data_IF_368433199847
#
_entry.id   IF_368433199847
#
_cell.length_a   1.000
_cell.length_b   1.000
_cell.length_c   1.000
_cell.angle_alpha   90.00
_cell.angle_beta   90.00
_cell.angle_gamma   90.00
#
_symmetry.space_group_name_H-M   'P 1'
#
loop_
_entity.id
_entity.type
_entity.pdbx_description
1 polymer ?
#
# COMPACT_ATOMS: atom_id res chain seq x y z
N UNK A 1 0.53 17.46 -58.30
CA UNK A 1 0.27 17.85 -56.57
C UNK A 1 1.50 16.93 -56.22
N UNK A 2 3.09 17.24 -56.57
CA UNK A 2 3.99 17.18 -55.59
C UNK A 2 4.72 17.96 -55.70
N UNK A 3 5.38 18.67 -54.25
CA UNK A 3 6.10 19.81 -53.66
C UNK A 3 4.88 20.16 -52.94
N UNK A 4 5.31 19.67 -51.39
CA UNK A 4 5.43 20.75 -50.41
C UNK A 4 5.99 20.27 -48.97
N UNK A 5 6.76 18.93 -48.60
CA UNK A 5 7.34 18.54 -47.72
C UNK A 5 8.09 18.03 -47.72
N UNK A 6 9.28 19.20 -47.62
CA UNK A 6 10.90 18.94 -48.23
C UNK A 6 11.58 20.15 -47.73
N UNK A 7 11.11 20.52 -46.22
CA UNK A 7 11.42 22.06 -45.75
C UNK A 7 11.66 22.26 -44.45
N UNK A 8 11.63 20.97 -43.42
CA UNK A 8 11.72 20.68 -42.11
C UNK A 8 12.89 19.44 -41.40
N UNK A 9 13.64 19.92 -42.09
CA UNK A 9 15.15 18.64 -41.77
C UNK A 9 16.12 19.27 -41.94
N UNK A 10 16.38 20.51 -41.63
CA UNK A 10 17.83 20.67 -41.93
C UNK A 10 17.91 22.45 -41.29
N UNK A 11 17.26 21.97 -39.81
CA UNK A 11 18.16 22.99 -39.00
C UNK A 11 18.19 22.95 -37.69
N UNK A 12 18.79 22.00 -37.23
CA UNK A 12 19.21 21.39 -35.77
C UNK A 12 20.90 20.71 -36.14
N UNK A 13 21.70 21.24 -36.88
CA UNK A 13 22.94 20.99 -36.51
C UNK A 13 23.48 22.53 -36.03
N UNK A 14 24.56 21.96 -35.71
CA UNK A 14 26.22 23.24 -35.40
C UNK A 14 25.92 24.56 -34.10
N UNK A 15 26.22 24.10 -32.52
CA UNK A 15 26.96 24.68 -31.88
C UNK A 15 27.47 23.43 -31.09
N UNK A 16 28.85 23.22 -31.39
CA UNK A 16 29.93 22.75 -30.61
C UNK A 16 30.99 23.89 -30.89
N UNK A 17 32.02 24.28 -29.89
CA UNK A 17 33.00 24.79 -29.70
C UNK A 17 32.79 25.64 -27.95
N UNK A 18 33.60 25.01 -26.93
CA UNK A 18 34.59 24.84 -27.15
C UNK A 18 35.78 25.41 -26.05
N UNK A 19 36.84 25.03 -25.21
CA UNK A 19 37.68 25.34 -24.27
C UNK A 19 37.73 26.50 -23.71
N UNK A 20 38.30 26.07 -21.93
CA UNK A 20 39.59 26.86 -21.59
C UNK A 20 39.18 25.92 -20.33
N UNK A 21 40.16 25.35 -19.84
CA UNK A 21 41.73 24.91 -18.96
C UNK A 21 41.99 25.93 -18.12
N UNK A 22 42.51 25.16 -16.97
CA UNK A 22 43.54 25.45 -16.19
C UNK A 22 43.50 25.42 -14.46
N UNK A 23 43.52 23.97 -13.77
CA UNK A 23 44.48 24.11 -13.00
C UNK A 23 44.11 24.18 -11.10
N UNK A 24 45.23 23.31 -10.69
CA UNK A 24 43.96 23.68 -9.05
C UNK A 24 45.24 24.34 -7.68
N UNK A 25 44.37 24.65 -6.90
CA UNK A 25 44.94 24.38 -5.58
C UNK A 25 44.93 23.93 -4.11
N UNK A 26 45.76 23.20 -3.59
CA UNK A 26 45.34 22.41 -1.92
C UNK A 26 45.66 23.00 -0.97
N UNK A 27 44.73 22.72 -0.05
CA UNK A 27 45.33 23.05 1.29
C UNK A 27 44.79 24.40 2.02
N UNK A 28 44.30 24.47 3.25
CA UNK A 28 44.71 24.36 4.75
C UNK A 28 43.60 24.38 5.06
N UNK A 29 43.59 23.72 6.70
CA UNK A 29 43.10 23.70 7.75
C UNK A 29 43.28 24.95 8.15
N UNK A 30 43.01 25.62 8.84
CA UNK A 30 42.44 26.00 10.56
C UNK A 30 41.79 27.13 11.35
N UNK A 31 41.18 26.59 11.63
CA UNK A 31 40.76 26.79 13.47
C UNK A 31 39.93 28.34 13.84
N UNK A 32 39.47 28.37 14.60
CA UNK A 32 39.15 29.23 15.69
C UNK A 32 37.36 29.56 15.45
N UNK A 33 36.68 29.63 16.12
CA UNK A 33 36.12 29.83 17.33
C UNK A 33 35.40 31.53 17.30
N UNK A 34 34.39 31.35 18.07
CA UNK A 34 33.59 31.98 18.47
C UNK A 34 33.31 33.26 18.36
N UNK A 35 32.00 33.69 18.85
CA UNK A 35 31.28 34.48 19.20
C UNK A 35 29.80 34.73 19.09
N UNK A 36 28.75 34.44 20.36
CA UNK A 36 27.86 34.75 20.50
C UNK A 36 27.36 36.07 20.50
N UNK A 37 26.10 36.76 20.16
CA UNK A 37 25.60 37.95 20.29
C UNK A 37 24.19 37.44 19.52
N UNK A 38 22.69 37.14 20.38
CA UNK A 38 21.94 38.00 20.99
C UNK A 38 21.64 39.07 20.74
N UNK A 39 20.25 40.22 20.18
CA UNK A 39 19.01 39.49 20.37
C UNK A 39 18.54 40.89 20.04
N UNK A 40 17.29 40.52 19.44
CA UNK A 40 15.91 41.85 19.75
C UNK A 40 15.81 43.16 18.66
N UNK A 41 14.27 42.92 17.95
CA UNK A 41 13.61 43.58 17.96
C UNK A 41 12.58 43.20 17.54
N UNK A 42 11.47 43.12 17.24
CA UNK A 42 10.22 43.76 18.08
C UNK A 42 9.54 44.44 16.79
N UNK A 43 8.12 44.79 17.22
CA UNK A 43 7.29 45.23 16.23
C UNK A 43 6.79 44.82 15.12
N UNK A 44 5.46 44.27 14.81
CA UNK A 44 3.96 45.38 14.65
C UNK A 44 3.64 45.70 13.32
N UNK A 45 2.41 45.76 12.71
CA UNK A 45 0.82 45.52 12.86
C UNK A 45 0.12 45.33 12.46
N UNK A 46 -1.50 44.90 12.89
CA UNK A 46 -2.52 44.80 12.16
C UNK A 46 -2.83 45.28 11.14
N UNK A 47 -3.77 44.85 10.34
CA UNK A 47 -4.74 45.90 9.67
C UNK A 47 -6.27 44.58 9.37
N UNK A 48 -7.25 45.12 9.75
CA UNK A 48 -8.44 44.54 9.59
C UNK A 48 -9.17 45.09 8.15
N UNK A 49 -10.22 44.47 7.38
CA UNK A 49 -11.27 45.06 7.32
C UNK A 49 -12.67 44.13 6.39
N UNK A 50 -13.55 44.35 7.89
CA UNK A 50 -15.23 44.00 7.25
C UNK A 50 -14.87 44.62 6.03
N UNK A 51 -16.46 43.86 4.70
CA UNK A 51 -17.83 43.34 5.17
C UNK A 51 -17.62 43.52 3.66
N UNK A 52 -19.13 42.71 3.38
CA UNK A 52 -20.17 42.97 2.45
C UNK A 52 -21.45 41.79 1.82
N UNK A 53 -22.35 41.77 2.83
CA UNK A 53 -23.13 41.06 2.72
C UNK A 53 -23.85 40.85 1.23
N UNK A 54 -24.09 39.96 0.30
CA UNK A 54 -25.28 39.85 -0.68
C UNK A 54 -26.22 38.62 0.01
N UNK A 55 -27.32 39.00 0.11
CA UNK A 55 -28.48 38.13 -0.17
C UNK A 55 -28.74 36.86 -1.35
N UNK A 56 -28.87 36.19 -0.59
CA UNK A 56 -29.25 34.62 -1.71
C UNK A 56 -30.73 33.69 -0.51
N UNK A 57 -31.89 34.26 -1.31
CA UNK A 57 -33.09 33.33 -1.40
C UNK A 57 -33.08 31.85 -0.83
N UNK A 58 -34.09 31.43 -0.25
CA UNK A 58 -34.84 30.69 0.31
C UNK A 58 -34.92 29.98 -1.29
N UNK A 59 -34.40 28.34 -0.47
CA UNK A 59 -34.60 27.37 -1.60
C UNK A 59 -35.29 26.58 -0.85
N UNK A 60 -36.32 26.11 -1.13
CA UNK A 60 -37.37 25.04 -0.92
C UNK A 60 -36.67 23.50 -0.29
N UNK A 61 -36.50 23.52 1.55
CA UNK A 61 -36.39 21.89 1.75
C UNK A 61 -37.76 20.83 1.38
N UNK A 62 -36.33 20.21 0.32
CA UNK A 62 -37.15 18.70 0.13
C UNK A 62 -36.43 17.84 1.05
N UNK A 63 -37.52 17.54 2.06
CA UNK A 63 -37.49 16.20 2.54
C UNK A 63 -36.81 14.97 2.21
N UNK A 64 -35.61 15.11 1.62
CA UNK A 64 -34.88 13.85 1.42
C UNK A 64 -35.02 12.91 2.89
N UNK A 65 -36.24 12.05 2.87
CA UNK A 65 -35.84 10.78 3.83
C UNK A 65 -34.90 9.80 3.70
N UNK A 66 -33.83 10.68 4.22
CA UNK A 66 -32.31 9.64 4.42
C UNK A 66 -33.54 8.14 5.33
N UNK A 67 -33.51 7.64 4.33
CA UNK A 67 -33.46 5.78 4.81
C UNK A 67 -32.54 5.51 5.51
N UNK A 68 -32.21 5.69 7.00
CA UNK A 68 -31.27 5.42 7.89
C UNK A 68 -31.05 3.23 7.75
N UNK A 69 -30.19 3.22 6.72
CA UNK A 69 -29.57 2.14 6.34
C UNK A 69 -29.19 1.26 7.61
N UNK A 70 -30.14 0.34 7.94
CA UNK A 70 -29.67 -0.58 9.16
C UNK A 70 -28.29 -1.40 9.32
N UNK A 71 -27.43 -0.95 10.07
CA UNK A 71 -26.46 -1.30 10.59
C UNK A 71 -25.91 -2.88 10.77
N UNK A 72 -25.98 -3.78 9.65
CA UNK A 72 -25.51 -5.17 10.16
C UNK A 72 -24.66 -5.94 10.32
N UNK A 73 -23.47 -5.51 10.24
CA UNK A 73 -22.17 -5.92 11.06
C UNK A 73 -22.16 -5.93 12.48
N UNK A 74 -21.99 -6.86 13.05
CA UNK A 74 -21.86 -7.58 14.71
C UNK A 74 -20.84 -7.83 15.38
N UNK A 75 -20.47 -6.50 15.91
CA UNK A 75 -19.21 -7.24 17.13
C UNK A 75 -19.51 -8.08 17.94
N UNK A 76 -20.95 -8.32 18.46
CA UNK A 76 -21.29 -9.10 19.92
C UNK A 76 -20.77 -10.26 20.59
N UNK A 77 -21.32 -11.12 18.86
CA UNK A 77 -20.41 -12.64 19.19
C UNK A 77 -18.55 -13.30 18.85
N UNK A 78 -18.05 -11.64 19.30
CA UNK A 78 -16.66 -11.49 19.25
C UNK A 78 -16.26 -11.61 20.70
N UNK A 79 -14.82 -12.48 20.97
CA UNK A 79 -14.33 -12.56 22.21
C UNK A 79 -13.10 -12.24 21.54
N UNK A 80 -12.22 -11.85 22.48
CA UNK A 80 -10.68 -11.58 22.48
C UNK A 80 -10.01 -12.99 23.21
N UNK A 81 -8.98 -13.37 22.95
CA UNK A 81 -8.37 -14.07 23.58
C UNK A 81 -7.36 -14.06 24.65
N UNK A 82 -7.10 -12.42 24.51
CA UNK A 82 -5.99 -11.37 25.75
C UNK A 82 -6.62 -10.37 25.68
N UNK A 83 -6.52 -9.81 26.82
CA UNK A 83 -6.54 -8.63 27.33
C UNK A 83 -5.05 -7.56 26.98
N UNK A 84 -4.19 -8.46 26.83
CA UNK A 84 -2.70 -7.62 26.89
C UNK A 84 -2.09 -6.90 25.69
N UNK A 85 -2.52 -5.90 25.41
CA UNK A 85 -2.78 -4.32 24.36
C UNK A 85 -1.38 -4.77 24.14
N UNK A 86 -0.24 -5.05 24.03
CA UNK A 86 0.81 -4.70 23.40
C UNK A 86 0.77 -6.11 22.27
N UNK A 87 0.13 -7.16 22.66
CA UNK A 87 -0.20 -8.33 21.45
C UNK A 87 -1.18 -8.36 20.38
N UNK A 88 -1.49 -6.87 19.76
CA UNK A 88 -2.77 -6.63 19.07
C UNK A 88 -3.62 -7.76 18.34
N UNK A 89 -4.83 -8.01 19.03
CA UNK A 89 -5.49 -9.03 18.42
C UNK A 89 -6.80 -7.89 18.04
N UNK A 90 -7.43 -8.43 16.50
CA UNK A 90 -8.31 -7.49 15.91
C UNK A 90 -9.06 -8.78 15.49
N UNK A 91 -10.69 -8.68 15.68
CA UNK A 91 -11.62 -9.73 16.11
C UNK A 91 -12.94 -8.87 15.00
N UNK A 92 -13.92 -9.45 14.00
CA UNK A 92 -14.89 -8.77 13.65
C UNK A 92 -15.49 -9.28 12.07
N UNK A 93 -16.36 -8.82 11.15
CA UNK A 93 -16.53 -8.94 10.32
C UNK A 93 -16.65 -7.32 9.25
N UNK A 94 -16.64 -7.96 8.02
CA UNK A 94 -17.22 -6.65 6.98
C UNK A 94 -18.31 -7.23 6.64
N UNK A 95 -19.39 -6.80 6.18
CA UNK A 95 -20.79 -6.56 5.58
C UNK A 95 -21.31 -5.58 4.55
N UNK A 96 -21.15 -5.75 3.25
CA UNK A 96 -21.58 -5.02 2.14
C UNK A 96 -22.98 -5.69 1.57
N UNK A 97 -23.83 -4.38 1.74
CA UNK A 97 -25.43 -3.98 0.96
C UNK A 97 -25.56 -2.92 0.72
N UNK A 98 -26.13 -3.10 -0.87
CA UNK A 98 -26.50 -1.86 -1.51
C UNK A 98 -25.32 -0.92 -1.29
N UNK A 99 -23.98 -1.49 -2.01
CA UNK A 99 -23.04 -0.81 -2.04
C UNK A 99 -22.59 0.36 -0.72
N UNK A 100 -23.11 -0.17 0.49
CA UNK A 100 -22.69 0.30 1.66
C UNK A 100 -21.55 -1.10 2.45
N UNK A 101 -20.51 -0.53 1.81
CA UNK A 101 -19.30 -0.67 3.63
C UNK A 101 -19.86 -0.93 5.13
N UNK A 102 -19.91 -1.91 5.63
CA UNK A 102 -20.36 -1.67 7.36
C UNK A 102 -19.43 -3.03 8.19
N UNK A 103 -18.49 -2.20 9.10
CA UNK A 103 -17.53 -2.95 9.58
C UNK A 103 -17.57 -2.88 11.16
N UNK A 104 -17.53 -4.12 11.44
CA UNK A 104 -17.68 -3.91 13.08
C UNK A 104 -16.38 -5.02 13.71
N UNK A 105 -16.05 -4.80 14.47
CA UNK A 105 -15.38 -5.44 15.75
C UNK A 105 -14.97 -5.31 16.57
N UNK A 106 -14.09 -5.90 17.30
CA UNK A 106 -13.37 -5.74 19.20
C UNK A 106 -12.00 -5.77 18.91
N UNK A 107 -11.60 -5.25 19.60
CA UNK A 107 -9.69 -5.41 19.45
C UNK A 107 -9.10 -4.89 21.03
N UNK A 108 -7.91 -5.35 21.57
CA UNK A 108 -7.32 -4.94 22.94
C UNK A 108 -7.01 -3.93 22.58
N UNK A 109 -6.87 -2.69 21.32
CA UNK A 109 -5.96 -1.40 21.32
C UNK A 109 -6.91 -0.59 22.25
N UNK A 110 -6.14 0.47 23.00
CA UNK A 110 -6.87 1.40 24.09
C UNK A 110 -7.58 2.12 23.34
N UNK A 111 -8.97 2.38 24.10
CA UNK A 111 -9.78 3.62 24.11
C UNK A 111 -8.93 4.49 23.27
N UNK A 112 -10.19 4.90 22.25
CA UNK A 112 -9.74 6.34 21.62
C UNK A 112 -8.78 6.41 20.53
N UNK A 113 -8.00 4.74 20.30
CA UNK A 113 -7.19 4.54 19.34
C UNK A 113 -8.26 4.36 18.27
N UNK A 114 -7.65 4.73 17.15
CA UNK A 114 -8.21 4.96 15.52
C UNK A 114 -7.62 3.99 14.14
N UNK A 115 -8.63 3.24 13.97
CA UNK A 115 -7.83 2.14 12.94
C UNK A 115 -8.28 3.28 11.64
N UNK A 116 -7.69 3.45 10.73
CA UNK A 116 -7.56 3.69 9.08
C UNK A 116 -8.24 2.32 8.13
N UNK A 117 -9.18 2.88 7.84
CA UNK A 117 -9.85 1.87 7.05
C UNK A 117 -9.88 2.25 5.76
N UNK A 118 -9.39 2.00 4.46
CA UNK A 118 -9.42 1.78 3.39
C UNK A 118 -9.82 1.03 2.33
N UNK A 119 -10.56 1.49 1.80
CA UNK A 119 -11.55 0.23 0.18
C UNK A 119 -10.32 0.16 -1.00
N UNK A 120 -9.93 -0.60 -1.10
CA UNK A 120 -8.70 -1.39 -1.85
C UNK A 120 -9.87 -1.51 -3.28
N UNK A 121 -9.97 -1.05 -4.60
CA UNK A 121 -10.70 -1.88 -5.65
C UNK A 121 -9.61 -2.69 -6.36
N UNK A 122 -10.23 -3.84 -6.90
CA UNK A 122 -9.52 -4.53 -7.86
C UNK A 122 -9.23 -4.11 -9.21
N UNK A 123 -7.76 -4.09 -10.00
CA UNK A 123 -7.43 -3.72 -11.17
C UNK A 123 -7.14 -2.53 -11.10
N UNK A 124 -7.67 -1.84 -12.36
CA UNK A 124 -7.16 -0.40 -12.72
C UNK A 124 -7.99 0.73 -12.32
N UNK A 125 -8.88 0.44 -11.17
CA UNK A 125 -9.33 1.74 -10.35
C UNK A 125 -8.97 2.17 -9.29
N UNK A 126 -9.26 3.54 -9.34
CA UNK A 126 -9.05 4.16 -7.87
C UNK A 126 -10.33 4.84 -7.37
N UNK A 127 -10.50 4.33 -6.05
CA UNK A 127 -11.26 5.38 -5.51
C UNK A 127 -10.99 6.80 -4.35
N UNK A 128 -12.07 7.84 -4.51
CA UNK A 128 -11.29 9.02 -3.46
C UNK A 128 -12.38 8.97 -2.57
N UNK A 129 -11.48 9.47 -1.67
CA UNK A 129 -12.23 9.88 -0.51
C UNK A 129 -13.06 8.68 0.44
N UNK A 130 -13.26 6.92 -0.23
CA UNK A 130 -13.70 6.50 0.50
C UNK A 130 -13.04 5.76 1.86
N UNK A 131 -11.88 6.03 2.12
CA UNK A 131 -11.22 5.66 3.52
C UNK A 131 -11.50 6.66 4.60
N UNK A 132 -11.26 6.27 6.03
CA UNK A 132 -12.07 7.11 7.12
C UNK A 132 -10.91 5.97 8.38
N UNK A 133 -11.80 6.88 9.73
CA UNK A 133 -11.39 6.37 10.89
C UNK A 133 -12.20 5.96 11.72
N UNK A 134 -11.98 4.23 12.42
CA UNK A 134 -12.97 3.75 13.22
C UNK A 134 -12.51 4.30 14.89
N UNK A 135 -13.01 4.49 15.29
CA UNK A 135 -12.19 4.70 16.40
C UNK A 135 -13.08 3.70 17.98
N UNK A 136 -11.93 3.47 18.67
CA UNK A 136 -12.11 2.18 19.32
C UNK A 136 -12.70 2.45 20.91
N UNK A 137 -13.97 2.12 21.32
CA UNK A 137 -14.45 2.54 22.00
C UNK A 137 -13.95 1.41 23.48
N UNK A 138 -14.03 2.15 24.97
CA UNK A 138 -14.09 1.92 25.78
C UNK A 138 -13.96 0.28 26.48
N UNK A 139 -15.06 -0.33 25.55
CA UNK A 139 -14.99 -2.02 26.01
C UNK A 139 -14.45 -2.67 24.31
N UNK A 140 -13.47 -1.87 24.00
CA UNK A 140 -11.97 -2.30 22.52
C UNK A 140 -13.16 -2.93 21.77
N UNK A 141 -14.79 -2.30 21.32
CA UNK A 141 -15.37 -2.63 19.92
C UNK A 141 -15.27 -0.98 19.44
N UNK A 142 -15.53 -1.49 18.00
CA UNK A 142 -15.39 -0.39 16.52
C UNK A 142 -16.37 -0.94 15.47
N UNK A 143 -17.29 0.58 15.11
CA UNK A 143 -17.48 0.52 14.22
C UNK A 143 -17.50 1.41 12.95
N UNK A 144 -17.29 0.90 11.57
CA UNK A 144 -16.91 2.06 10.21
C UNK A 144 -18.35 1.73 9.27
N UNK A 145 -18.30 2.41 8.71
CA UNK A 145 -19.66 2.83 7.61
C UNK A 145 -18.94 3.34 6.47
N UNK A 146 -18.97 3.13 4.79
CA UNK A 146 -18.54 3.99 4.26
C UNK A 146 -19.34 3.60 2.98
N UNK A 147 -19.84 4.57 1.78
CA UNK A 147 -20.25 3.98 0.45
C UNK A 147 -19.20 3.68 -0.56
N UNK A 148 -19.58 2.52 -0.84
CA UNK A 148 -18.69 1.93 -2.28
C UNK A 148 -19.45 2.89 -3.76
N UNK A 149 -18.59 3.31 -4.52
CA UNK A 149 -18.81 3.54 -5.66
C UNK A 149 -19.98 2.99 -6.70
N UNK A 150 -21.29 3.93 -6.65
CA UNK A 150 -22.01 3.28 -7.71
C UNK A 150 -21.78 2.15 -8.57
N UNK A 151 -21.08 2.53 -9.62
CA UNK A 151 -20.74 1.95 -10.82
C UNK A 151 -19.62 0.97 -10.13
N UNK A 152 -18.86 0.89 -9.46
CA UNK A 152 -18.13 -0.50 -9.00
C UNK A 152 -18.93 -1.47 -8.16
N UNK A 153 -19.00 -2.58 -9.51
CA UNK A 153 -19.32 -3.88 -9.51
C UNK A 153 -18.70 -5.43 -8.68
N UNK A 154 -17.30 -4.57 -8.57
CA UNK A 154 -15.94 -6.33 -8.49
C UNK A 154 -16.14 -6.12 -6.62
N UNK A 155 -15.50 -7.00 -6.47
CA UNK A 155 -14.94 -7.21 -4.89
C UNK A 155 -13.72 -6.65 -4.84
N UNK A 156 -13.43 -6.62 -3.44
CA UNK A 156 -13.19 -5.33 -2.68
C UNK A 156 -12.35 -5.84 -1.66
N UNK A 157 -10.96 -5.30 -1.78
CA UNK A 157 -9.98 -5.84 -1.00
C UNK A 157 -9.92 -4.45 0.37
N UNK A 158 -9.87 -4.50 1.16
CA UNK A 158 -10.19 -3.41 2.54
C UNK A 158 -8.66 -3.90 3.44
N UNK A 159 -8.48 -2.70 4.06
CA UNK A 159 -7.02 -2.12 4.28
C UNK A 159 -7.66 -1.63 5.51
N UNK A 160 -7.15 -2.11 7.06
CA UNK A 160 -7.31 -1.82 8.26
C UNK A 160 -6.02 -1.52 8.68
N UNK A 161 -5.51 0.08 8.98
CA UNK A 161 -4.09 0.31 9.51
C UNK A 161 -4.35 0.95 10.84
N UNK A 162 -3.53 0.87 11.66
CA UNK A 162 -2.89 1.29 13.22
C UNK A 162 -1.39 2.02 12.64
N UNK A 163 -1.02 3.14 12.97
CA UNK A 163 -0.13 3.79 12.70
C UNK A 163 0.02 4.57 14.43
N UNK A 164 0.99 4.43 14.93
CA UNK A 164 1.44 4.94 15.95
C UNK A 164 1.80 6.20 16.34
N UNK A 165 2.90 6.78 14.87
CA UNK A 165 3.36 7.54 14.73
C UNK A 165 2.61 8.90 14.74
N UNK A 166 1.56 8.64 13.88
CA UNK A 166 0.17 9.80 13.55
C UNK A 166 -1.01 9.49 14.71
N UNK A 167 -0.97 8.50 15.43
CA UNK A 167 -1.95 8.28 16.49
C UNK A 167 -1.30 9.84 17.73
N UNK A 168 -2.34 9.38 18.48
CA UNK A 168 -2.53 10.97 19.75
C UNK A 168 -1.63 10.28 20.56
N UNK A 169 -0.72 11.20 21.69
CA UNK A 169 -0.05 10.90 22.34
C UNK A 169 -0.19 9.71 23.36
N UNK A 170 -1.13 9.32 24.08
CA UNK A 170 -1.77 8.43 24.77
C UNK A 170 -1.74 6.68 24.03
N UNK A 171 -1.34 6.81 22.53
CA UNK A 171 -1.32 5.69 21.98
C UNK A 171 -0.24 5.69 22.16
N UNK A 172 1.03 6.51 22.11
CA UNK A 172 2.33 6.64 21.56
C UNK A 172 3.19 6.04 22.85
N UNK A 173 2.59 6.96 24.09
CA UNK A 173 3.10 6.34 25.63
C UNK A 173 2.59 4.60 25.67
N UNK A 174 1.41 3.94 25.19
CA UNK A 174 1.85 2.69 24.93
C UNK A 174 2.47 1.54 24.56
N UNK A 175 2.78 2.24 22.64
CA UNK A 175 3.44 1.70 21.37
C UNK A 175 4.91 2.02 21.68
N UNK A 176 5.43 3.20 22.15
CA UNK A 176 5.99 4.18 21.81
C UNK A 176 6.24 5.11 20.00
N UNK A 177 6.54 5.87 19.96
CA UNK A 177 6.12 6.61 18.54
C UNK A 177 6.62 6.11 17.67
N UNK A 178 7.32 4.56 17.39
CA UNK A 178 7.32 4.29 16.16
C UNK A 178 6.68 2.91 16.19
N UNK A 179 5.79 2.50 17.05
CA UNK A 179 5.11 1.34 17.27
C UNK A 179 6.66 0.19 18.39
N UNK A 180 7.26 0.53 18.75
CA UNK A 180 8.54 -0.05 18.96
C UNK A 180 7.93 -1.34 20.00
N UNK A 181 6.94 -1.23 20.79
CA UNK A 181 6.21 -2.39 21.77
C UNK A 181 4.91 -3.08 21.05
N UNK A 182 4.86 -2.87 19.95
CA UNK A 182 3.72 -3.42 19.23
C UNK A 182 4.26 -5.14 18.93
N UNK A 183 3.13 -5.85 19.37
CA UNK A 183 3.48 -7.28 19.27
C UNK A 183 2.55 -7.96 18.50
N UNK A 184 2.45 -8.78 18.24
CA UNK A 184 1.01 -10.10 18.24
C UNK A 184 0.79 -9.97 15.71
N UNK A 185 -0.20 -10.85 15.59
CA UNK A 185 -0.43 -11.52 14.16
C UNK A 185 -0.02 -10.09 13.16
N UNK A 186 -1.02 -8.94 13.53
CA UNK A 186 -1.08 -7.65 13.29
C UNK A 186 -0.16 -6.92 12.58
N UNK A 187 0.91 -7.21 13.57
CA UNK A 187 2.19 -6.43 13.63
C UNK A 187 2.91 -6.32 12.06
N UNK A 188 3.30 -5.39 11.47
CA UNK A 188 3.91 -5.46 10.29
C UNK A 188 4.92 -3.97 10.49
N UNK A 189 6.08 -4.03 9.43
CA UNK A 189 7.15 -3.03 9.20
C UNK A 189 6.82 -2.55 8.26
N UNK A 190 6.88 -1.02 8.34
CA UNK A 190 6.74 -0.18 7.60
C UNK A 190 8.07 0.45 7.11
N UNK A 191 8.31 1.64 6.32
CA UNK A 191 9.61 2.19 5.74
C UNK A 191 9.24 3.26 5.13
N UNK A 192 9.15 4.47 5.83
CA UNK A 192 8.38 5.95 5.79
C UNK A 192 9.25 6.80 6.02
N UNK A 193 9.41 7.82 5.24
CA UNK A 193 10.79 9.16 5.63
C UNK A 193 11.84 8.77 6.25
N UNK A 194 12.12 7.65 5.99
CA UNK A 194 13.39 7.38 6.32
C UNK A 194 13.65 6.73 7.68
N UNK A 195 12.18 6.12 8.37
CA UNK A 195 12.23 5.50 9.57
C UNK A 195 11.95 4.47 9.25
N UNK A 196 12.42 3.24 9.69
CA UNK A 196 11.45 2.18 10.45
C UNK A 196 10.22 2.35 11.46
N UNK A 197 9.15 1.98 10.93
CA UNK A 197 7.93 1.71 11.99
C UNK A 197 7.09 0.60 12.36
N UNK A 198 6.77 0.32 13.38
CA UNK A 198 5.44 -0.92 13.46
C UNK A 198 4.94 -0.04 13.12
N UNK A 199 3.45 -1.28 12.72
CA UNK A 199 2.09 -0.92 12.83
C UNK A 199 1.24 -1.46 12.42
N UNK A 200 0.20 -1.83 12.90
CA UNK A 200 -1.10 -2.80 12.95
C UNK A 200 -1.42 -2.59 11.78
N UNK A 201 -1.62 -3.83 10.87
CA UNK A 201 -2.44 -4.28 9.63
C UNK A 201 -3.41 -5.31 9.66
N UNK A 202 -4.99 -5.13 9.39
CA UNK A 202 -5.30 -6.09 9.08
C UNK A 202 -5.78 -6.20 7.08
N UNK A 203 -6.31 -7.58 6.30
CA UNK A 203 -6.88 -7.00 5.04
C UNK A 203 -7.27 -8.03 5.06
N UNK A 204 -8.90 -7.68 4.88
CA UNK A 204 -9.59 -8.54 4.26
C UNK A 204 -9.62 -8.74 2.75
N UNK A 205 -10.53 -9.70 2.15
CA UNK A 205 -10.55 -9.80 1.10
C UNK A 205 -12.26 -9.88 1.36
N UNK A 206 -13.12 -9.35 0.63
CA UNK A 206 -14.51 -9.02 0.49
C UNK A 206 -15.43 -9.40 -0.64
N UNK A 207 -15.58 -10.46 -1.15
CA UNK A 207 -16.26 -10.97 -2.29
C UNK A 207 -17.78 -10.49 -2.09
N UNK A 208 -17.89 -9.98 -3.19
CA UNK A 208 -19.80 -9.30 -3.47
C UNK A 208 -20.79 -9.58 -4.36
N UNK A 209 -21.62 -10.09 -3.60
CA UNK A 209 -22.90 -10.42 -4.34
C UNK A 209 -23.36 -9.37 -5.89
N UNK A 210 -23.38 -10.05 -6.82
CA UNK A 210 -23.52 -9.38 -8.37
C UNK A 210 -24.86 -8.41 -8.15
N UNK A 211 -25.35 -9.56 -7.64
CA UNK A 211 -27.09 -8.63 -7.45
C UNK A 211 -27.40 -7.86 -6.25
N UNK A 212 -26.61 -7.27 -5.60
CA UNK A 212 -26.66 -6.31 -4.67
C UNK A 212 -26.78 -6.83 -3.09
N UNK A 213 -27.08 -7.90 -2.93
CA UNK A 213 -27.13 -9.00 -1.64
C UNK A 213 -26.07 -8.45 -0.79
N UNK A 214 -26.75 -8.73 0.62
CA UNK A 214 -25.52 -8.95 1.55
C UNK A 214 -24.66 -9.98 1.71
N UNK A 215 -23.67 -9.54 1.77
CA UNK A 215 -22.48 -10.51 1.62
C UNK A 215 -21.60 -9.97 2.74
N UNK A 216 -21.03 -11.28 3.68
CA UNK A 216 -19.86 -11.07 4.83
C UNK A 216 -18.59 -11.39 4.64
N UNK A 217 -17.49 -10.72 5.36
CA UNK A 217 -16.50 -11.71 5.49
C UNK A 217 -15.84 -11.46 6.77
N UNK A 218 -15.44 -12.19 7.24
CA UNK A 218 -14.65 -11.98 8.53
C UNK A 218 -13.23 -11.57 8.36
N UNK A 219 -12.69 -10.40 9.71
CA UNK A 219 -11.27 -10.04 9.66
C UNK A 219 -10.26 -11.28 9.70
N UNK A 220 -9.33 -11.90 9.43
CA UNK A 220 -8.91 -13.04 9.09
C UNK A 220 -7.24 -12.59 10.09
N UNK A 221 -7.49 -13.68 11.19
CA UNK A 221 -5.93 -13.65 11.89
C UNK A 221 -4.63 -14.25 10.62
N UNK A 222 -3.56 -12.90 10.69
CA UNK A 222 -2.58 -13.74 9.94
C UNK A 222 -1.83 -14.31 10.69
N UNK A 223 -1.28 -15.91 9.81
CA UNK A 223 -0.43 -16.68 10.66
C UNK A 223 1.30 -15.54 10.35
N UNK A 224 2.16 -16.29 11.64
CA UNK A 224 3.45 -15.63 11.88
C UNK A 224 4.42 -16.35 11.57
N UNK A 225 4.12 -17.72 10.93
CA UNK A 225 5.44 -18.82 10.39
C UNK A 225 6.18 -18.54 9.26
N UNK A 226 7.26 -18.04 10.11
CA UNK A 226 8.59 -17.24 9.32
C UNK A 226 8.81 -18.56 8.38
N UNK A 227 9.15 -18.53 6.56
CA UNK A 227 10.33 -19.79 6.52
C UNK A 227 11.53 -19.93 7.23
N UNK A 228 11.92 -21.36 6.84
CA UNK A 228 12.98 -21.51 7.47
C UNK A 228 14.61 -20.93 6.60
N UNK A 229 14.21 -20.52 5.45
CA UNK A 229 14.81 -20.11 4.96
C UNK A 229 14.43 -18.33 4.36
N UNK A 230 14.17 -17.93 5.50
CA UNK A 230 13.78 -15.95 5.57
C UNK A 230 14.89 -15.49 5.41
N UNK A 231 15.39 -14.88 4.36
CA UNK A 231 16.90 -13.92 4.02
C UNK A 231 17.27 -14.78 3.45
N UNK A 232 17.08 -16.13 3.24
CA UNK A 232 18.44 -16.79 2.08
C UNK A 232 18.83 -15.82 0.69
N UNK A 233 19.87 -16.43 0.62
CA UNK A 233 20.45 -15.15 -0.76
C UNK A 233 19.99 -16.01 -1.93
N UNK A 234 19.64 -17.30 -1.52
CA UNK A 234 19.27 -18.85 -2.62
C UNK A 234 17.87 -18.43 -2.76
N UNK A 235 17.43 -17.59 -3.67
CA UNK A 235 16.25 -16.82 -3.83
C UNK A 235 15.10 -18.11 -3.93
N UNK A 236 13.77 -18.26 -3.17
CA UNK A 236 12.30 -19.42 -3.63
C UNK A 236 11.81 -17.96 -3.70
N UNK A 237 10.81 -18.42 -4.82
CA UNK A 237 9.38 -17.97 -5.26
C UNK A 237 8.42 -18.84 -5.38
N UNK A 238 7.42 -18.98 -5.04
CA UNK A 238 5.72 -19.78 -5.37
C UNK A 238 5.16 -19.40 -5.11
N UNK A 239 4.13 -19.97 -6.05
CA UNK A 239 2.48 -19.12 -6.03
C UNK A 239 1.99 -20.17 -6.51
N UNK A 240 0.72 -20.54 -5.37
CA UNK A 240 -0.50 -21.19 -6.10
C UNK A 240 -1.59 -20.87 -6.56
N UNK A 241 -2.25 -20.87 -7.82
CA UNK A 241 -3.20 -20.22 -8.52
C UNK A 241 -4.68 -20.93 -8.02
N UNK A 242 -5.51 -20.16 -7.59
CA UNK A 242 -7.35 -20.48 -7.77
C UNK A 242 -7.76 -19.41 -8.45
N UNK A 243 -8.85 -19.91 -9.25
CA UNK A 243 -9.56 -19.04 -10.45
C UNK A 243 -11.41 -18.89 -10.34
N UNK A 244 -11.74 -18.37 -10.63
CA UNK A 244 -13.30 -18.77 -10.63
C UNK A 244 -13.24 -17.66 -12.06
N UNK A 245 -14.65 -17.21 -12.42
CA UNK A 245 -15.03 -16.67 -13.83
C UNK A 245 -15.13 -15.24 -14.02
N UNK A 246 -14.34 -14.53 -12.71
CA UNK A 246 -14.06 -13.31 -12.73
C UNK A 246 -12.76 -12.95 -11.94
N UNK A 247 -12.08 -13.93 -11.58
CA UNK A 247 -11.07 -13.46 -11.08
C UNK A 247 -9.86 -14.59 -11.05
N UNK A 248 -8.57 -14.11 -10.96
CA UNK A 248 -7.48 -15.23 -10.89
C UNK A 248 -6.74 -14.64 -9.71
N UNK A 249 -6.98 -15.65 -8.37
CA UNK A 249 -6.30 -15.45 -6.78
C UNK A 249 -4.98 -16.32 -7.22
N UNK A 250 -3.83 -15.24 -6.51
CA UNK A 250 -2.66 -15.40 -6.72
C UNK A 250 -2.14 -15.86 -5.07
N UNK A 251 -2.01 -16.80 -4.91
CA UNK A 251 -1.87 -17.11 -2.98
C UNK A 251 0.31 -17.61 -3.31
N UNK A 252 0.76 -16.70 -2.78
CA UNK A 252 2.08 -16.65 -2.73
C UNK A 252 2.70 -16.45 -1.72
N UNK A 253 4.55 -17.46 -1.60
CA UNK A 253 5.49 -17.59 -0.70
C UNK A 253 6.92 -16.85 -1.06
N UNK A 254 7.39 -16.85 -0.09
CA UNK A 254 8.78 -16.43 -0.86
C UNK A 254 9.59 -16.94 0.33
N UNK A 255 10.86 -16.62 0.17
CA UNK A 255 12.04 -16.84 1.30
C UNK A 255 12.62 -15.19 1.57
N UNK A 256 12.02 -14.03 0.39
CA UNK A 256 12.63 -12.93 0.91
C UNK A 256 12.16 -12.23 2.59
N UNK A 257 12.86 -10.80 2.98
CA UNK A 257 12.70 -10.70 3.82
C UNK A 257 10.97 -9.12 3.72
N UNK A 258 10.90 -9.68 5.09
CA UNK A 258 9.49 -8.66 4.69
C UNK A 258 10.13 -7.10 4.39
N UNK A 259 9.04 -6.56 4.12
CA UNK A 259 8.97 -4.93 3.30
C UNK A 259 9.34 -5.60 1.60
N UNK A 260 10.20 -6.29 1.25
CA UNK A 260 10.40 -6.34 -0.33
C UNK A 260 9.12 -6.75 -1.07
N UNK A 261 9.55 -5.49 -1.84
CA UNK A 261 8.35 -5.63 -3.05
C UNK A 261 8.51 -7.10 -4.25
N UNK A 262 7.86 -7.20 -4.91
CA UNK A 262 8.10 -8.65 -5.41
C UNK A 262 6.60 -7.70 -7.09
N UNK A 263 7.39 -7.24 -8.05
CA UNK A 263 6.17 -7.38 -9.08
C UNK A 263 5.87 -8.52 -9.58
N UNK A 264 4.12 -8.75 -9.75
CA UNK A 264 3.94 -9.83 -10.11
C UNK A 264 2.85 -9.21 -11.60
N UNK A 265 3.34 -9.41 -12.69
CA UNK A 265 3.15 -9.05 -13.80
C UNK A 265 1.93 -10.47 -14.78
N UNK A 266 0.93 -10.04 -15.37
CA UNK A 266 0.61 -11.23 -16.31
C UNK A 266 1.08 -10.98 -18.00
N UNK A 267 1.85 -12.01 -18.41
CA UNK A 267 2.25 -11.82 -20.09
C UNK A 267 1.59 -13.01 -20.72
N UNK A 268 0.92 -12.41 -22.01
CA UNK A 268 0.32 -13.59 -23.17
C UNK A 268 1.08 -14.37 -23.22
N UNK A 269 0.71 -15.12 -23.99
CA UNK A 269 1.26 -16.55 -24.55
C UNK A 269 2.57 -16.64 -24.91
N UNK A 270 2.07 -15.08 -26.00
CA UNK A 270 3.54 -14.93 -27.18
C UNK A 270 4.35 -14.38 -25.97
N UNK A 271 4.58 -13.78 -24.53
CA UNK A 271 5.87 -13.56 -24.00
C UNK A 271 5.51 -12.00 -23.97
N UNK A 272 4.75 -11.39 -24.62
CA UNK A 272 4.18 -9.46 -24.80
C UNK A 272 3.36 -9.77 -23.45
N UNK A 273 3.73 -8.16 -22.68
CA UNK A 273 3.25 -8.01 -21.50
C UNK A 273 1.87 -7.81 -21.88
N UNK A 274 0.77 -7.83 -20.91
CA UNK A 274 -0.57 -8.00 -21.07
C UNK A 274 -1.38 -6.46 -20.94
N UNK A 275 0.01 -5.49 -19.55
CA UNK A 275 -0.75 -4.44 -19.23
C UNK A 275 -0.76 -4.91 -17.43
N UNK A 276 -1.33 -6.16 -17.39
CA UNK A 276 -1.76 -6.08 -15.83
C UNK A 276 -0.44 -6.61 -15.05
N UNK A 277 -0.27 -5.45 -13.99
CA UNK A 277 0.51 -5.67 -13.08
C UNK A 277 0.79 -4.98 -12.06
N UNK A 278 0.97 -5.73 -10.83
CA UNK A 278 0.93 -4.58 -9.60
C UNK A 278 2.37 -5.09 -8.57
N UNK A 279 2.41 -4.59 -7.69
CA UNK A 279 3.40 -4.74 -6.50
C UNK A 279 2.85 -5.39 -5.67
N UNK A 280 3.20 -6.31 -4.84
CA UNK A 280 3.40 -6.78 -3.30
C UNK A 280 4.25 -6.70 -2.77
N UNK A 281 4.37 -6.48 -1.08
CA UNK A 281 5.02 -6.14 -0.56
C UNK A 281 4.77 -7.80 0.40
N UNK A 282 5.98 -8.49 0.89
CA UNK A 282 6.34 -9.85 1.26
C UNK A 282 6.19 -9.14 2.77
N UNK A 283 4.93 -9.87 3.33
CA UNK A 283 4.80 -10.45 4.90
C UNK A 283 5.99 -11.17 5.85
N UNK A 284 5.56 -10.33 6.90
CA UNK A 284 6.74 -11.09 8.00
C UNK A 284 6.40 -13.27 7.88
N UNK A 285 5.24 -13.45 7.41
CA UNK A 285 5.31 -14.84 7.20
C UNK A 285 5.79 -15.30 5.69
N UNK A 286 6.76 -14.25 4.94
CA UNK A 286 7.20 -14.88 3.46
C UNK A 286 5.92 -14.99 2.31
N UNK A 287 4.71 -14.27 3.55
CA UNK A 287 3.54 -14.90 2.00
C UNK A 287 3.16 -13.35 1.35
N UNK A 288 2.58 -13.49 0.07
CA UNK A 288 2.04 -12.56 -0.56
C UNK A 288 0.78 -12.58 -1.41
N UNK A 289 0.17 -11.67 -1.78
CA UNK A 289 -0.99 -12.29 -2.26
C UNK A 289 -1.82 -11.13 -3.29
N UNK A 290 -2.15 -11.76 -4.89
CA UNK A 290 -2.64 -10.44 -5.89
C UNK A 290 -3.65 -11.34 -5.99
N UNK A 291 -5.05 -10.46 -6.86
CA UNK A 291 -6.10 -10.40 -7.59
C UNK A 291 -5.98 -9.81 -8.63
N UNK A 292 -6.29 -10.20 -10.06
CA UNK A 292 -6.08 -10.21 -10.96
C UNK A 292 -7.80 -10.32 -11.68
N UNK A 293 -8.19 -9.89 -12.41
CA UNK A 293 -9.52 -9.63 -13.55
C UNK A 293 -9.34 -10.98 -14.06
N UNK A 294 -10.13 -11.93 -14.42
CA UNK A 294 -9.73 -13.13 -15.38
C UNK A 294 -10.22 -12.39 -16.59
N UNK A 295 -9.97 -11.51 -16.78
CA UNK A 295 -10.66 -10.95 -18.56
C UNK A 295 -9.09 -10.14 -18.94
N UNK A 296 -9.43 -10.12 -20.03
CA UNK A 296 -8.21 -9.59 -20.68
C UNK A 296 -8.81 -8.86 -22.30
N UNK A 297 -7.81 -8.48 -23.17
CA UNK A 297 -9.10 -8.11 -24.79
C UNK A 297 -8.85 -9.54 -25.13
N UNK A 298 -8.21 -10.27 -25.08
CA UNK A 298 -8.12 -11.92 -25.73
C UNK A 298 -9.40 -12.81 -24.75
N UNK A 299 -10.17 -12.33 -23.53
CA UNK A 299 -10.82 -13.27 -23.26
C UNK A 299 -10.08 -13.68 -21.75
N UNK A 300 -10.35 -14.81 -21.36
CA UNK A 300 -9.83 -15.42 -20.60
C UNK A 300 -7.95 -15.15 -20.14
N UNK A 301 -7.45 -15.42 -19.07
CA UNK A 301 -6.07 -15.54 -18.63
C UNK A 301 -5.60 -17.51 -18.57
N UNK A 302 -6.54 -17.89 -18.59
CA UNK A 302 -6.53 -19.25 -19.24
C UNK A 302 -4.65 -19.31 -19.87
N UNK A 303 -3.76 -20.02 -20.19
CA UNK A 303 -2.91 -19.86 -20.76
C UNK A 303 -2.03 -19.22 -21.09
N UNK A 304 -2.04 -17.80 -20.20
CA UNK A 304 -0.97 -16.60 -19.77
C UNK A 304 -0.04 -17.42 -18.77
N UNK A 305 1.04 -16.31 -18.86
CA UNK A 305 2.45 -16.88 -17.89
C UNK A 305 2.22 -15.48 -16.73
N UNK A 306 1.89 -15.97 -15.42
CA UNK A 306 1.91 -15.14 -14.67
C UNK A 306 3.52 -14.56 -14.23
N UNK A 307 4.46 -14.06 -14.44
CA UNK A 307 5.90 -13.31 -14.35
C UNK A 307 5.90 -12.39 -12.84
N UNK A 308 6.40 -13.89 -11.59
CA UNK A 308 7.12 -12.60 -10.46
C UNK A 308 8.28 -12.39 -10.67
N UNK A 309 8.76 -11.22 -10.12
CA UNK A 309 9.90 -10.84 -10.64
C UNK A 309 10.18 -9.62 -9.03
N UNK A 310 11.45 -10.33 -8.80
CA UNK A 310 11.55 -9.22 -7.73
C UNK A 310 13.36 -8.69 -8.00
N UNK A 311 13.79 -7.19 -7.82
CA UNK A 311 14.78 -6.76 -8.49
C UNK A 311 14.78 -5.43 -7.18
N UNK A 312 16.00 -4.85 -6.91
CA UNK A 312 16.34 -4.41 -6.00
C UNK A 312 16.47 -3.21 -7.08
N UNK A 313 15.87 -1.98 -6.01
CA UNK A 313 16.03 -0.63 -6.62
C UNK A 313 16.36 0.17 -5.24
N UNK A 314 16.67 1.77 -5.53
CA UNK A 314 17.29 2.27 -4.64
C UNK A 314 15.70 2.98 -3.47
N UNK A 315 14.96 2.21 -4.35
CA UNK A 315 13.68 2.76 -3.21
C UNK A 315 13.05 1.33 -2.66
N UNK A 316 13.59 0.47 -2.46
CA UNK A 316 13.96 -0.28 -1.36
C UNK A 316 14.18 -0.20 0.09
N UNK A 317 13.81 -1.10 0.62
CA UNK A 317 14.25 -0.95 2.23
C UNK A 317 15.20 -0.61 2.33
N UNK A 318 16.22 0.04 3.14
CA UNK A 318 17.70 0.23 3.45
C UNK A 318 17.86 -1.94 3.63
N UNK A 319 17.27 -2.36 4.65
CA UNK A 319 17.42 -3.36 5.40
C UNK A 319 17.34 -4.76 3.95
N UNK A 320 16.87 -4.46 2.90
CA UNK A 320 16.69 -5.18 1.22
C UNK A 320 17.92 -5.00 1.08
N UNK A 321 18.22 -3.51 0.61
CA UNK A 321 19.58 -3.36 -0.08
C UNK A 321 20.41 -3.70 0.63
N UNK A 322 20.86 -3.56 1.80
CA UNK A 322 21.92 -4.02 2.65
C UNK A 322 22.26 -5.77 2.58
N UNK A 323 20.92 -6.35 2.34
CA UNK A 323 20.79 -7.56 2.25
C UNK A 323 21.57 -8.30 0.82
N UNK A 324 20.81 -7.73 -0.07
CA UNK A 324 20.28 -8.21 -1.42
C UNK A 324 21.21 -7.37 -2.52
N UNK A 325 22.02 -6.30 -1.94
CA UNK A 325 23.05 -5.70 -2.81
C UNK A 325 22.32 -4.50 -3.65
N UNK A 326 22.64 -3.05 -3.85
CA UNK A 326 22.10 -2.27 -4.51
C UNK A 326 21.56 -3.09 -6.37
N UNK A 327 22.06 -3.58 -6.97
CA UNK A 327 22.05 -4.42 -7.84
C UNK A 327 21.79 -5.95 -7.81
N UNK A 328 21.42 -6.26 -6.72
CA UNK A 328 21.30 -7.83 -6.47
C UNK A 328 22.71 -8.59 -6.81
N UNK A 329 23.49 -7.65 -6.19
CA UNK A 329 24.89 -8.63 -6.52
C UNK A 329 24.81 -9.95 -5.29
N UNK A 330 24.07 -10.07 -4.45
CA UNK A 330 23.95 -10.93 -3.40
C UNK A 330 23.13 -12.15 -3.76
N UNK A 331 22.43 -11.90 -4.65
CA UNK A 331 21.16 -12.91 -5.22
C UNK A 331 21.88 -14.57 -5.79
N UNK A 332 21.29 -15.37 -5.51
CA UNK A 332 21.32 -16.78 -5.84
C UNK A 332 20.59 -17.64 -5.91
N UNK A 333 20.90 -18.62 -6.71
CA UNK A 333 19.74 -19.64 -7.13
C UNK A 333 19.12 -19.78 -8.38
N UNK A 334 18.46 -20.69 -8.67
CA UNK A 334 18.02 -21.05 -9.96
C UNK A 334 17.19 -20.17 -10.53
N UNK A 335 16.57 -19.42 -10.07
CA UNK A 335 15.73 -17.84 -9.91
C UNK A 335 16.74 -16.97 -10.58
N UNK A 336 17.68 -16.66 -10.17
CA UNK A 336 18.67 -15.30 -11.11
C UNK A 336 18.78 -15.22 -11.80
N UNK A 337 18.67 -14.00 -12.94
CA UNK A 337 18.92 -13.80 -13.89
C UNK A 337 19.65 -12.84 -14.13
N UNK A 338 20.53 -11.98 -15.23
CA UNK A 338 21.48 -11.15 -15.44
C UNK A 338 20.49 -10.27 -16.30
N UNK A 339 19.99 -9.10 -16.36
CA UNK A 339 19.66 -8.23 -16.84
C UNK A 339 20.64 -7.43 -18.12
N UNK A 340 19.88 -6.47 -18.99
CA UNK A 340 20.92 -5.95 -20.06
C UNK A 340 22.08 -5.12 -19.94
N UNK A 341 21.76 -4.47 -18.41
CA UNK A 341 22.54 -3.56 -17.56
C UNK A 341 23.54 -4.13 -16.71
N UNK A 342 23.52 -4.88 -16.52
CA UNK A 342 24.27 -6.15 -15.29
C UNK A 342 23.63 -6.05 -14.12
N UNK A 343 22.33 -5.54 -13.58
CA UNK A 343 21.79 -5.86 -12.90
C UNK A 343 21.29 -7.36 -12.45
N UNK A 344 21.50 -7.79 -11.24
CA UNK A 344 20.73 -9.13 -10.99
C UNK A 344 18.90 -8.71 -10.31
N UNK A 345 18.30 -9.86 -10.88
CA UNK A 345 16.77 -10.38 -10.39
C UNK A 345 16.40 -11.55 -10.87
N UNK A 346 15.41 -12.01 -9.34
CA UNK A 346 14.95 -13.16 -9.15
C UNK A 346 13.87 -13.00 -10.38
N UNK A 347 13.12 -14.27 -10.97
CA UNK A 347 12.71 -14.47 -12.12
C UNK A 347 11.94 -15.51 -11.65
N UNK A 348 10.50 -15.81 -11.54
CA UNK A 348 9.71 -17.10 -11.67
C UNK A 348 8.34 -17.32 -12.56
N UNK A 349 8.02 -17.61 -13.51
CA UNK A 349 7.10 -18.04 -14.84
C UNK A 349 6.26 -19.25 -14.23
N UNK A 350 4.90 -19.18 -14.22
CA UNK A 350 3.93 -20.12 -13.72
C UNK A 350 3.06 -20.06 -15.20
N UNK A 351 2.64 -20.66 -15.69
CA UNK A 351 1.52 -20.77 -16.48
C UNK A 351 -0.16 -20.64 -15.92
N UNK A 352 -1.16 -19.94 -16.26
CA UNK A 352 -2.07 -20.49 -15.91
C UNK A 352 -3.05 -21.18 -16.17
N UNK A 353 -3.17 -22.31 -15.65
CA UNK A 353 -3.49 -23.16 -16.32
C UNK A 353 -5.11 -24.12 -15.05
N UNK A 354 -6.48 -24.29 -15.73
CA UNK A 354 -7.17 -24.80 -15.30
C UNK A 354 -6.77 -26.13 -14.20
#
# INVERSE_FOLDING_TARGET
MKQFFLAIVVLLMVAIVGCDEGEPNEQSEDNEEVKENKSDDEQSEEDQSEEKDEDVKENDEEDEKDEELEFKADATSYELSSDEPLNVEIVGETVIIDNQLQIAGKTNLPEGARIHIAQKPIGNVTFMGTSGYASIEGDGSFKYQKEIPDDYKDNLNIVMTLNPKVSKDEIQDVYGELGESLEGPFVRQDYSSDEYIKEVVAEIYHERNKDGSLSKAEIPTPTLDKPNDYGDLNIRMDADLEYDDDYVYINGTSNLIEGTDIRVSVNKPSGSRSGMSEFVTIKPDGSFNVIFKNKSDDGSLLDYKLHLNFSISSSNWPDAIEKYGENGENLKGDLVEEQYDGELEAVKMITITE
#
